data_IF_603152614175
#
_entry.id   IF_603152614175
#
_cell.length_a   1.000
_cell.length_b   1.000
_cell.length_c   1.000
_cell.angle_alpha   90.00
_cell.angle_beta   90.00
_cell.angle_gamma   90.00
#
_symmetry.space_group_name_H-M   'P 1'
#
loop_
_entity.id
_entity.type
_entity.pdbx_description
1 polymer ?
#
# COMPACT_ATOMS: atom_id res chain seq x y z
N UNK A 1 -27.82 -34.93 73.52
CA UNK A 1 -27.91 -35.97 72.30
C UNK A 1 -29.11 -35.84 71.81
N UNK A 2 -28.79 -35.17 70.54
CA UNK A 2 -29.27 -36.07 69.62
C UNK A 2 -30.68 -36.88 69.25
N UNK A 3 -31.64 -37.05 68.61
CA UNK A 3 -31.63 -36.49 67.15
C UNK A 3 -32.88 -36.73 66.31
N UNK A 4 -33.37 -36.07 65.38
CA UNK A 4 -32.48 -34.78 65.27
C UNK A 4 -33.82 -33.61 64.40
N UNK A 5 -33.38 -32.65 63.49
CA UNK A 5 -33.82 -31.66 63.17
C UNK A 5 -34.14 -31.86 61.71
N UNK A 6 -34.94 -32.33 61.02
CA UNK A 6 -35.24 -32.03 59.21
C UNK A 6 -36.19 -31.13 58.70
N UNK A 7 -35.84 -30.15 58.69
CA UNK A 7 -36.23 -29.19 58.12
C UNK A 7 -35.74 -28.95 57.01
N UNK A 8 -37.16 -29.31 55.77
CA UNK A 8 -36.69 -29.23 54.22
C UNK A 8 -36.57 -28.20 53.83
N UNK A 9 -35.90 -27.68 53.87
CA UNK A 9 -35.69 -26.01 53.39
C UNK A 9 -35.19 -26.16 51.69
N UNK A 10 -36.03 -26.21 50.79
CA UNK A 10 -36.10 -26.07 49.49
C UNK A 10 -35.25 -25.05 48.91
N UNK A 11 -33.99 -25.09 48.88
CA UNK A 11 -33.47 -24.19 47.83
C UNK A 11 -33.86 -23.91 46.71
N UNK A 12 -34.04 -22.78 46.57
CA UNK A 12 -34.08 -22.52 44.65
C UNK A 12 -33.43 -22.68 44.10
N UNK A 13 -34.00 -23.47 42.90
CA UNK A 13 -33.15 -24.06 42.37
C UNK A 13 -32.65 -23.23 41.20
N UNK A 14 -31.04 -22.96 41.17
CA UNK A 14 -29.88 -22.19 40.02
C UNK A 14 -30.56 -21.78 39.15
N UNK A 15 -31.36 -20.84 38.75
CA UNK A 15 -31.62 -20.49 37.21
C UNK A 15 -30.14 -20.11 36.84
N UNK A 16 -29.75 -20.72 35.82
CA UNK A 16 -28.69 -20.39 34.61
C UNK A 16 -28.84 -18.75 34.70
N UNK A 17 -28.25 -18.46 34.63
CA UNK A 17 -27.90 -16.63 34.75
C UNK A 17 -28.36 -16.08 33.37
N UNK A 18 -27.27 -16.80 32.23
CA UNK A 18 -27.37 -16.99 30.77
C UNK A 18 -28.99 -17.32 30.26
N UNK A 19 -29.89 -17.93 31.12
CA UNK A 19 -31.07 -18.44 30.60
C UNK A 19 -32.43 -17.48 30.67
N UNK A 20 -32.13 -17.01 32.38
CA UNK A 20 -32.67 -15.71 32.34
C UNK A 20 -32.74 -14.57 31.77
N UNK A 21 -31.67 -14.24 31.26
CA UNK A 21 -31.66 -13.40 30.64
C UNK A 21 -31.88 -13.30 29.40
N UNK A 22 -32.15 -14.54 28.40
CA UNK A 22 -32.44 -14.90 27.09
C UNK A 22 -33.60 -14.58 27.30
N UNK A 23 -34.53 -15.35 28.24
CA UNK A 23 -36.34 -15.05 28.81
C UNK A 23 -36.17 -13.87 28.65
N UNK A 24 -35.68 -13.19 29.33
CA UNK A 24 -35.87 -11.75 29.96
C UNK A 24 -35.85 -11.17 28.14
N UNK A 25 -34.94 -10.96 27.60
CA UNK A 25 -34.81 -10.36 26.26
C UNK A 25 -35.84 -10.86 25.09
N UNK A 26 -35.89 -12.11 25.37
CA UNK A 26 -37.28 -12.77 24.40
C UNK A 26 -38.97 -12.04 24.70
N UNK A 27 -38.77 -12.15 26.41
CA UNK A 27 -39.95 -11.07 26.95
C UNK A 27 -40.40 -10.11 26.52
N UNK A 28 -38.96 -8.97 26.50
CA UNK A 28 -39.06 -7.67 26.16
C UNK A 28 -39.75 -7.41 24.34
N UNK A 29 -38.81 -8.55 23.66
CA UNK A 29 -38.54 -8.48 22.35
C UNK A 29 -40.36 -9.21 21.85
N UNK A 30 -40.96 -9.67 22.33
CA UNK A 30 -42.95 -9.93 22.51
C UNK A 30 -43.66 -8.67 23.24
N UNK A 31 -42.80 -7.72 24.01
CA UNK A 31 -43.71 -7.03 24.22
C UNK A 31 -43.34 -5.57 23.28
N UNK A 32 -42.68 -5.61 22.05
CA UNK A 32 -42.39 -4.80 21.42
C UNK A 32 -41.93 -3.83 21.75
N UNK A 33 -41.15 -3.89 22.88
CA UNK A 33 -40.04 -2.66 23.96
C UNK A 33 -38.96 -2.29 22.07
N UNK A 34 -38.58 -0.89 22.06
CA UNK A 34 -37.07 -0.12 21.71
C UNK A 34 -36.47 -0.87 22.65
N UNK A 35 -35.21 -1.00 21.90
CA UNK A 35 -33.86 -1.53 22.25
C UNK A 35 -32.65 -0.96 21.60
N UNK A 36 -33.19 -0.28 21.00
CA UNK A 36 -31.98 0.46 20.16
C UNK A 36 -31.00 1.28 20.30
N UNK A 37 -31.54 2.63 20.76
CA UNK A 37 -30.58 3.59 20.92
C UNK A 37 -29.60 3.37 22.49
N UNK A 38 -28.84 2.78 22.93
CA UNK A 38 -28.06 2.59 24.51
C UNK A 38 -27.79 4.33 24.95
N UNK A 39 -27.90 5.23 24.02
CA UNK A 39 -28.12 6.48 24.66
C UNK A 39 -29.34 6.99 25.48
N UNK A 40 -30.29 5.83 24.87
CA UNK A 40 -31.75 7.54 25.44
C UNK A 40 -31.96 5.93 27.14
N UNK A 41 -32.12 6.73 28.04
CA UNK A 41 -32.14 6.44 29.47
C UNK A 41 -33.09 5.13 29.68
N UNK A 42 -34.71 5.03 28.80
CA UNK A 42 -35.40 4.19 29.09
C UNK A 42 -34.82 2.76 28.34
N UNK A 43 -34.22 3.17 27.72
CA UNK A 43 -33.59 1.88 26.77
C UNK A 43 -32.38 1.13 27.91
N UNK A 44 -31.63 1.88 28.62
CA UNK A 44 -31.00 1.35 29.15
C UNK A 44 -31.35 0.85 30.35
N UNK A 45 -32.59 2.16 30.74
CA UNK A 45 -33.72 0.75 32.10
C UNK A 45 -33.76 -0.47 31.60
N UNK A 46 -34.14 -0.84 30.39
CA UNK A 46 -34.92 -2.16 29.67
C UNK A 46 -33.87 -3.24 30.20
N UNK A 47 -32.33 -2.57 29.30
CA UNK A 47 -31.47 -3.67 29.12
C UNK A 47 -31.19 -3.93 30.89
N UNK A 48 -30.55 -2.99 31.40
CA UNK A 48 -30.47 -2.89 32.87
C UNK A 48 -31.17 -3.96 33.59
N UNK A 49 -32.67 -4.28 33.39
CA UNK A 49 -33.70 -5.04 33.93
C UNK A 49 -33.78 -6.87 33.46
N UNK A 50 -33.26 -6.39 31.76
CA UNK A 50 -33.00 -7.59 31.14
C UNK A 50 -31.78 -8.42 31.40
N UNK A 51 -30.64 -7.35 31.68
CA UNK A 51 -29.24 -7.94 32.14
C UNK A 51 -29.15 -8.79 33.93
N UNK A 52 -30.45 -8.18 34.63
CA UNK A 52 -30.16 -8.09 35.60
C UNK A 52 -29.66 -9.97 36.03
N UNK A 53 -28.58 -9.92 37.26
CA UNK A 53 -27.74 -10.82 37.97
C UNK A 53 -26.70 -11.57 36.96
N UNK A 54 -26.73 -10.90 35.83
CA UNK A 54 -25.20 -10.96 35.01
C UNK A 54 -24.29 -10.34 35.54
N UNK A 55 -23.01 -10.29 36.07
CA UNK A 55 -21.67 -9.70 36.28
C UNK A 55 -21.15 -8.88 35.24
N UNK A 56 -20.58 -7.60 35.17
CA UNK A 56 -20.41 -6.83 34.51
C UNK A 56 -19.39 -7.65 33.46
N UNK A 57 -18.61 -8.45 33.53
CA UNK A 57 -17.58 -8.22 33.07
C UNK A 57 -17.84 -9.42 31.90
N UNK A 58 -19.22 -10.56 31.86
CA UNK A 58 -19.58 -10.86 31.12
C UNK A 58 -20.25 -10.19 29.94
N UNK A 59 -20.95 -9.27 30.10
CA UNK A 59 -22.02 -8.57 29.97
C UNK A 59 -21.37 -8.12 27.88
N UNK A 60 -20.25 -8.03 28.02
CA UNK A 60 -19.37 -7.63 27.01
C UNK A 60 -19.34 -8.71 26.17
N UNK A 61 -19.62 -9.97 26.31
CA UNK A 61 -19.66 -11.25 25.42
C UNK A 61 -20.76 -11.85 25.40
N UNK A 62 -21.70 -11.84 26.30
CA UNK A 62 -23.24 -12.30 26.18
C UNK A 62 -24.24 -11.52 25.37
N UNK A 63 -23.82 -10.11 25.67
CA UNK A 63 -24.58 -9.45 24.55
C UNK A 63 -24.75 -9.82 23.32
N UNK A 64 -23.09 -8.96 22.57
CA UNK A 64 -23.23 -9.38 21.36
C UNK A 64 -23.16 -10.86 21.10
N UNK A 65 -23.27 -11.81 21.65
CA UNK A 65 -23.14 -13.17 21.24
C UNK A 65 -24.33 -13.61 20.59
N UNK A 66 -25.36 -13.67 21.90
CA UNK A 66 -26.87 -13.21 22.23
C UNK A 66 -27.85 -12.78 21.19
N UNK A 67 -27.56 -11.69 21.27
CA UNK A 67 -28.31 -11.00 19.77
C UNK A 67 -27.70 -11.34 18.04
N UNK A 68 -26.42 -11.73 17.63
CA UNK A 68 -26.03 -12.18 16.73
C UNK A 68 -26.49 -13.72 16.41
N UNK A 69 -26.81 -14.40 17.59
CA UNK A 69 -27.24 -16.03 17.41
C UNK A 69 -28.56 -15.86 17.35
N UNK A 70 -29.72 -14.92 17.78
CA UNK A 70 -30.89 -14.84 17.54
C UNK A 70 -31.47 -13.97 16.28
N UNK A 71 -30.21 -13.24 15.73
CA UNK A 71 -30.62 -12.50 14.77
C UNK A 71 -30.49 -13.76 12.76
N UNK A 72 -29.77 -14.83 13.07
CA UNK A 72 -29.01 -15.99 12.89
C UNK A 72 -30.58 -17.08 12.53
N UNK A 73 -31.72 -16.96 13.83
CA UNK A 73 -32.59 -17.77 13.41
C UNK A 73 -33.70 -16.82 12.58
N UNK A 74 -34.49 -17.38 11.76
CA UNK A 74 -35.72 -16.56 10.36
C UNK A 74 -36.70 -16.31 11.05
N UNK A 75 -37.02 -17.03 12.21
CA UNK A 75 -38.41 -16.43 13.23
C UNK A 75 -38.09 -15.41 14.51
N UNK A 76 -37.04 -14.90 14.72
CA UNK A 76 -36.52 -14.10 15.22
C UNK A 76 -36.35 -12.57 14.90
N UNK A 77 -35.88 -12.86 13.42
CA UNK A 77 -35.20 -11.08 13.00
C UNK A 77 -36.43 -10.52 12.64
N UNK A 78 -37.09 -10.94 12.50
CA UNK A 78 -38.20 -9.40 11.63
C UNK A 78 -38.97 -8.93 13.30
N UNK A 79 -38.58 -9.51 14.58
CA UNK A 79 -39.20 -9.18 15.67
C UNK A 79 -38.07 -7.99 16.62
N UNK A 80 -37.06 -8.72 16.52
CA UNK A 80 -35.60 -8.04 16.74
C UNK A 80 -35.26 -6.81 15.89
N UNK A 81 -35.84 -6.79 14.50
CA UNK A 81 -35.99 -5.58 13.59
C UNK A 81 -36.67 -4.58 13.71
N UNK A 82 -38.18 -5.08 14.32
CA UNK A 82 -38.80 -4.26 15.12
C UNK A 82 -38.61 -3.61 16.30
N UNK A 83 -38.19 -4.12 17.12
CA UNK A 83 -37.26 -3.29 18.11
C UNK A 83 -36.08 -2.83 18.13
N UNK A 84 -35.87 -2.20 16.86
CA UNK A 84 -34.70 -1.92 16.41
C UNK A 84 -33.27 -2.19 16.10
N UNK A 85 -32.78 -3.59 15.92
CA UNK A 85 -31.83 -4.96 16.69
C UNK A 85 -31.57 -5.09 14.93
N UNK A 86 -30.65 -4.67 14.29
CA UNK A 86 -30.56 -4.85 13.33
C UNK A 86 -28.97 -5.71 12.60
N UNK A 87 -29.15 -6.78 11.87
CA UNK A 87 -27.99 -6.98 11.17
C UNK A 87 -27.22 -6.34 10.89
N UNK A 88 -27.70 -5.46 9.98
CA UNK A 88 -26.65 -4.41 9.17
C UNK A 88 -25.56 -3.15 10.26
N UNK A 89 -25.91 -3.25 11.88
CA UNK A 89 -24.87 -2.44 12.30
C UNK A 89 -24.42 -3.61 13.50
N UNK A 90 -23.41 -4.49 13.30
CA UNK A 90 -22.98 -5.41 14.21
C UNK A 90 -22.17 -4.12 15.20
N UNK A 91 -21.57 -3.17 15.29
CA UNK A 91 -20.76 -2.12 16.41
C UNK A 91 -22.18 -1.59 17.32
N UNK A 92 -23.38 -1.41 16.87
CA UNK A 92 -24.66 -1.23 17.64
C UNK A 92 -24.75 -2.08 18.86
N UNK A 93 -24.79 -3.75 18.77
CA UNK A 93 -24.29 -4.45 19.09
C UNK A 93 -23.27 -4.36 20.67
N UNK A 94 -22.21 -4.81 19.83
CA UNK A 94 -20.81 -4.24 20.93
C UNK A 94 -20.82 -3.23 21.50
N UNK A 95 -22.00 -1.68 21.36
CA UNK A 95 -22.13 -0.40 22.01
C UNK A 95 -23.10 -0.76 23.55
N UNK A 96 -24.05 -1.86 23.25
CA UNK A 96 -24.90 -1.71 24.04
C UNK A 96 -24.51 -2.06 25.67
N UNK A 97 -23.00 -2.94 25.28
CA UNK A 97 -22.80 -3.28 26.87
C UNK A 97 -21.69 -2.31 27.47
N UNK A 98 -20.91 -1.59 27.21
CA UNK A 98 -20.54 -0.58 27.86
C UNK A 98 -21.39 0.47 28.19
N UNK A 99 -22.30 1.44 28.15
CA UNK A 99 -23.57 1.66 28.28
C UNK A 99 -24.49 0.96 29.40
N UNK A 100 -24.92 -0.56 29.18
CA UNK A 100 -25.50 -1.06 30.41
C UNK A 100 -24.18 -0.67 31.46
N UNK A 101 -22.88 -1.40 31.47
CA UNK A 101 -22.27 -1.64 32.69
C UNK A 101 -22.13 -0.12 33.02
N UNK A 102 -21.85 1.62 32.49
CA UNK A 102 -21.95 2.20 33.21
C UNK A 102 -23.46 2.90 33.35
N UNK A 103 -24.31 2.61 32.64
CA UNK A 103 -25.66 2.68 33.94
C UNK A 103 -25.75 2.32 35.01
N UNK A 104 -25.58 1.00 34.80
CA UNK A 104 -25.47 0.13 36.13
C UNK A 104 -24.55 0.75 37.64
N UNK A 105 -23.26 0.91 36.83
CA UNK A 105 -22.17 2.05 38.07
C UNK A 105 -23.01 3.13 38.41
N UNK A 106 -23.29 4.20 37.61
CA UNK A 106 -24.16 5.08 38.16
C UNK A 106 -25.44 5.30 38.96
N UNK A 107 -25.98 4.11 38.71
CA UNK A 107 -27.79 3.64 39.10
C UNK A 107 -26.96 3.29 40.79
N UNK A 108 -25.70 2.69 40.79
CA UNK A 108 -24.96 1.87 42.52
C UNK A 108 -24.47 3.44 42.37
N UNK A 109 -23.64 4.14 42.42
CA UNK A 109 -23.26 5.22 42.90
C UNK A 109 -24.28 6.12 43.45
N UNK A 110 -25.49 5.97 42.70
CA UNK A 110 -27.30 6.62 42.72
C UNK A 110 -27.83 6.32 43.99
N UNK A 111 -27.01 4.68 44.20
CA UNK A 111 -28.24 4.22 45.68
C UNK A 111 -27.70 4.56 46.94
N UNK A 112 -26.96 5.51 47.09
CA UNK A 112 -27.12 6.59 48.69
C UNK A 112 -27.78 7.63 48.52
N UNK A 113 -28.37 8.58 49.56
CA UNK A 113 -29.04 9.67 49.63
C UNK A 113 -28.94 10.63 48.50
N UNK A 114 -29.79 10.86 48.13
CA UNK A 114 -30.15 12.29 47.19
C UNK A 114 -29.20 13.56 47.14
N UNK A 115 -28.55 13.73 48.73
CA UNK A 115 -28.12 14.61 49.53
C UNK A 115 -26.42 14.33 49.37
N UNK A 116 -26.06 13.26 49.12
CA UNK A 116 -25.01 12.99 49.36
C UNK A 116 -23.24 14.02 48.35
N UNK A 117 -22.94 14.50 48.92
CA UNK A 117 -22.27 15.45 48.17
C UNK A 117 -21.09 14.72 47.38
N UNK A 118 -20.43 13.57 47.76
CA UNK A 118 -19.05 12.77 47.44
C UNK A 118 -19.78 11.80 46.03
N UNK A 119 -21.09 11.32 46.25
CA UNK A 119 -21.70 10.96 45.00
C UNK A 119 -21.90 12.14 44.01
N UNK A 120 -22.31 13.30 44.32
CA UNK A 120 -22.19 14.69 42.97
C UNK A 120 -20.86 14.63 42.51
N UNK A 121 -19.81 14.88 43.45
CA UNK A 121 -18.69 15.33 43.19
C UNK A 121 -17.93 13.38 42.04
N UNK A 122 -18.55 12.68 42.44
CA UNK A 122 -17.76 11.90 41.61
C UNK A 122 -18.51 11.51 40.60
N UNK A 123 -19.48 11.66 40.37
CA UNK A 123 -20.44 11.90 39.10
C UNK A 123 -19.42 13.04 38.25
N UNK A 124 -19.84 14.05 38.91
CA UNK A 124 -18.90 15.31 37.85
C UNK A 124 -17.80 15.16 37.27
N UNK A 125 -16.66 14.40 38.33
CA UNK A 125 -15.26 13.93 37.73
C UNK A 125 -15.64 13.01 36.49
N UNK A 126 -16.36 11.90 36.74
CA UNK A 126 -16.34 11.01 35.80
C UNK A 126 -17.12 11.10 34.64
N UNK A 127 -17.54 12.80 34.75
CA UNK A 127 -18.44 13.40 33.41
C UNK A 127 -17.19 13.98 32.69
N UNK A 128 -16.39 14.45 33.59
CA UNK A 128 -15.24 15.24 32.88
C UNK A 128 -14.20 13.98 32.33
N UNK A 129 -14.07 13.08 33.23
CA UNK A 129 -13.09 12.04 32.34
C UNK A 129 -14.07 11.73 30.98
N UNK A 130 -15.35 11.52 31.15
CA UNK A 130 -15.99 11.09 29.56
C UNK A 130 -15.90 12.23 28.67
N UNK A 131 -15.41 13.44 28.78
CA UNK A 131 -15.20 14.24 28.14
C UNK A 131 -14.01 13.94 27.73
N UNK A 132 -12.86 13.89 28.33
CA UNK A 132 -11.49 14.03 28.02
C UNK A 132 -11.22 12.97 26.93
N UNK A 133 -12.14 11.52 27.46
CA UNK A 133 -12.41 10.46 26.64
C UNK A 133 -12.34 10.74 25.47
N UNK A 134 -13.67 11.55 25.34
CA UNK A 134 -14.46 12.01 23.36
C UNK A 134 -13.41 12.68 23.20
N UNK A 135 -12.82 13.66 23.78
CA UNK A 135 -12.54 14.58 22.97
C UNK A 135 -11.15 14.05 22.49
N UNK A 136 -10.32 12.24 23.00
CA UNK A 136 -9.26 12.26 22.37
C UNK A 136 -9.76 11.66 21.49
N UNK A 137 -10.74 10.03 21.76
CA UNK A 137 -11.33 9.78 20.55
C UNK A 137 -11.54 10.46 19.48
N UNK A 138 -12.28 11.97 19.15
CA UNK A 138 -12.02 12.77 18.38
C UNK A 138 -11.18 12.98 17.87
N UNK A 139 -10.22 13.51 18.45
CA UNK A 139 -8.45 13.51 17.87
C UNK A 139 -8.10 12.21 17.20
N UNK A 140 -8.21 10.82 18.04
CA UNK A 140 -7.76 10.02 17.34
C UNK A 140 -8.48 9.71 16.02
N UNK A 141 -9.81 10.16 15.63
CA UNK A 141 -10.93 10.08 14.54
C UNK A 141 -10.22 11.19 13.40
N UNK A 142 -9.79 12.29 14.29
CA UNK A 142 -9.16 13.11 12.88
C UNK A 142 -7.90 13.35 12.50
N UNK A 143 -7.13 12.28 13.32
CA UNK A 143 -5.65 11.86 12.86
C UNK A 143 -6.08 10.44 11.92
N UNK A 144 -7.10 9.88 12.17
CA UNK A 144 -7.15 8.67 11.26
C UNK A 144 -7.50 8.91 9.77
N UNK A 145 -8.52 10.38 9.68
CA UNK A 145 -8.99 10.63 8.54
C UNK A 145 -8.04 11.33 7.93
N UNK A 146 -6.98 12.34 8.35
CA UNK A 146 -5.60 12.48 8.31
C UNK A 146 -4.99 11.36 7.31
N UNK A 147 -4.48 10.74 8.04
CA UNK A 147 -3.73 8.78 7.22
C UNK A 147 -4.51 8.63 6.26
N UNK A 148 -6.08 8.67 6.35
CA UNK A 148 -6.76 7.93 5.14
C UNK A 148 -6.47 8.94 4.09
N UNK A 149 -6.62 10.62 3.95
CA UNK A 149 -6.44 11.31 2.89
C UNK A 149 -5.03 10.81 2.30
N UNK A 150 -3.85 11.36 3.19
CA UNK A 150 -2.57 10.93 3.28
C UNK A 150 -2.25 9.73 2.05
N UNK A 151 -2.89 8.67 2.59
CA UNK A 151 -2.90 7.41 1.92
C UNK A 151 -3.85 7.09 0.61
N UNK A 152 -4.83 8.32 0.27
CA UNK A 152 -5.10 8.33 -1.03
C UNK A 152 -4.51 9.17 -1.95
N UNK A 153 -4.12 10.42 -1.54
CA UNK A 153 -2.89 11.16 -1.92
C UNK A 153 -1.59 10.48 -2.63
N UNK A 154 -1.51 9.32 -1.48
CA UNK A 154 -0.13 8.38 -1.94
C UNK A 154 0.16 7.71 -2.77
N UNK A 155 -1.44 7.15 -2.86
CA UNK A 155 -1.85 5.91 -3.74
C UNK A 155 -2.23 6.75 -5.30
N UNK A 156 -2.87 7.75 -5.30
CA UNK A 156 -2.32 8.62 -6.96
C UNK A 156 -1.20 9.12 -6.99
N UNK A 157 -0.11 9.84 -6.40
CA UNK A 157 1.12 9.49 -6.60
C UNK A 157 2.03 8.31 -6.87
N UNK A 158 1.55 7.59 -6.78
CA UNK A 158 2.15 6.23 -6.77
C UNK A 158 1.70 5.81 -8.26
N UNK A 159 0.26 5.51 -8.45
CA UNK A 159 -0.20 5.08 -9.90
C UNK A 159 0.14 5.81 -11.11
N UNK A 160 0.37 7.05 -10.58
CA UNK A 160 0.93 8.01 -12.04
C UNK A 160 2.30 7.69 -11.82
N UNK A 161 3.35 7.73 -10.89
CA UNK A 161 4.79 7.21 -11.38
C UNK A 161 5.02 5.79 -11.79
N UNK A 162 3.85 4.82 -11.54
CA UNK A 162 3.96 3.65 -11.98
C UNK A 162 3.37 4.09 -13.54
N UNK A 163 2.58 4.57 -14.18
CA UNK A 163 2.17 5.03 -15.56
C UNK A 163 3.48 5.72 -16.59
N UNK A 164 4.03 6.65 -15.32
CA UNK A 164 5.45 7.21 -16.06
C UNK A 164 6.41 6.19 -16.41
N UNK A 165 7.02 5.39 -15.23
CA UNK A 165 7.72 4.20 -15.33
C UNK A 165 7.36 3.10 -16.71
N UNK A 166 6.09 2.67 -16.57
CA UNK A 166 5.80 2.22 -17.98
C UNK A 166 5.96 2.94 -19.17
N UNK A 167 5.58 4.17 -19.59
CA UNK A 167 5.85 5.11 -20.87
C UNK A 167 7.08 4.90 -21.21
N UNK A 168 8.05 5.06 -19.76
CA UNK A 168 9.56 5.11 -20.19
C UNK A 168 10.18 3.90 -20.54
N UNK A 169 9.47 2.54 -20.24
CA UNK A 169 9.89 1.79 -20.24
C UNK A 169 9.76 1.20 -22.02
N UNK A 170 8.07 1.49 -22.46
CA UNK A 170 8.02 1.35 -23.99
C UNK A 170 9.01 2.28 -24.41
N UNK A 171 8.96 3.29 -24.48
CA UNK A 171 10.11 4.55 -25.34
C UNK A 171 11.28 3.94 -25.46
N UNK A 172 12.10 3.01 -23.93
CA UNK A 172 13.27 2.25 -24.06
C UNK A 172 13.09 0.86 -24.93
N UNK A 173 12.00 0.28 -25.29
CA UNK A 173 11.97 -0.43 -25.98
C UNK A 173 11.62 -0.20 -27.50
N UNK A 174 10.82 0.56 -27.65
CA UNK A 174 10.55 1.22 -29.12
C UNK A 174 12.00 1.92 -29.64
N UNK A 175 12.97 2.48 -28.94
CA UNK A 175 13.95 3.28 -29.06
C UNK A 175 15.62 1.95 -29.51
N UNK A 176 15.49 0.95 -28.48
CA UNK A 176 16.25 -0.56 -28.98
C UNK A 176 15.91 -1.08 -29.96
N UNK A 177 14.35 -0.88 -30.39
CA UNK A 177 13.67 -1.90 -31.87
C UNK A 177 14.61 -0.45 -32.77
N UNK A 178 14.23 0.04 -33.39
CA UNK A 178 14.58 1.45 -34.02
C UNK A 178 16.17 1.59 -33.81
N UNK A 179 17.15 1.22 -32.99
CA UNK A 179 18.34 0.76 -33.03
C UNK A 179 18.74 -0.34 -33.75
N UNK A 180 18.21 -1.58 -32.97
CA UNK A 180 18.48 -3.00 -34.20
C UNK A 180 18.14 -2.65 -35.56
N UNK A 181 16.59 -1.97 -36.27
CA UNK A 181 16.30 -1.64 -37.45
C UNK A 181 17.27 -1.07 -37.97
N UNK A 182 17.82 -0.09 -37.69
CA UNK A 182 18.82 0.90 -38.31
C UNK A 182 20.40 0.08 -38.84
N UNK A 183 20.31 -0.72 -37.55
CA UNK A 183 21.70 -1.63 -37.34
C UNK A 183 21.68 -2.31 -38.44
N UNK A 184 20.76 -3.45 -38.89
CA UNK A 184 20.16 -4.09 -39.65
C UNK A 184 19.99 -4.01 -41.32
N UNK A 185 19.19 -2.83 -40.99
CA UNK A 185 19.44 -1.76 -42.53
C UNK A 185 20.77 -1.06 -42.49
N UNK A 186 21.67 -0.45 -41.83
CA UNK A 186 23.31 -0.15 -41.90
C UNK A 186 24.28 -1.46 -42.45
N UNK A 187 23.92 -2.70 -41.99
CA UNK A 187 24.27 -3.77 -42.36
C UNK A 187 24.54 -4.19 -43.66
N UNK A 188 23.09 -4.28 -43.73
CA UNK A 188 22.66 -4.45 -45.61
C UNK A 188 23.44 -4.06 -46.58
N UNK A 189 22.98 -2.41 -46.30
CA UNK A 189 23.74 -1.48 -47.30
C UNK A 189 25.44 -1.82 -47.18
N UNK A 190 26.25 -1.93 -46.26
CA UNK A 190 27.45 -1.97 -46.11
C UNK A 190 27.54 -3.28 -46.53
N UNK A 191 27.03 -4.28 -46.56
CA UNK A 191 27.35 -5.57 -47.90
C UNK A 191 27.25 -5.59 -49.29
N UNK A 192 26.31 -5.11 -49.59
CA UNK A 192 25.72 -4.37 -50.79
C UNK A 192 27.02 -3.71 -50.94
N UNK A 193 27.32 -2.74 -50.59
CA UNK A 193 28.98 -1.45 -50.91
C UNK A 193 30.04 -2.31 -50.95
N UNK A 194 30.39 -3.61 -49.96
CA UNK A 194 31.43 -3.96 -50.06
C UNK A 194 31.66 -5.13 -51.32
N UNK A 195 30.41 -5.64 -52.09
CA UNK A 195 30.19 -6.28 -52.80
C UNK A 195 30.43 -5.57 -54.67
N UNK A 196 29.91 -4.37 -54.37
CA UNK A 196 29.76 -3.35 -55.23
C UNK A 196 31.48 -2.93 -55.37
N UNK A 197 32.18 -2.92 -54.95
CA UNK A 197 33.99 -2.72 -54.28
C UNK A 197 34.56 -3.54 -55.00
N UNK A 198 34.61 -5.00 -54.43
CA UNK A 198 35.11 -5.83 -55.19
C UNK A 198 34.92 -5.92 -56.42
N UNK A 199 33.61 -5.55 -57.06
CA UNK A 199 32.69 -6.13 -58.58
C UNK A 199 34.03 -5.16 -58.92
N UNK A 200 33.55 -3.90 -58.65
CA UNK A 200 34.42 -2.38 -59.40
C UNK A 200 35.72 -2.82 -59.61
N UNK A 201 36.61 -3.01 -58.13
CA UNK A 201 38.19 -3.66 -58.06
C UNK A 201 38.26 -4.63 -59.36
N UNK A 202 37.58 -5.61 -59.54
CA UNK A 202 37.87 -6.59 -60.35
C UNK A 202 37.52 -6.46 -62.40
N UNK A 203 36.82 -5.54 -62.37
CA UNK A 203 36.60 -4.60 -63.33
C UNK A 203 37.78 -3.95 -63.77
N UNK A 204 38.40 -3.30 -62.88
CA UNK A 204 39.47 -2.05 -63.48
C UNK A 204 40.64 -2.12 -63.92
N UNK A 205 40.49 -3.39 -65.38
CA UNK A 205 41.42 -3.05 -66.02
C UNK A 205 42.02 -2.34 -66.79
N UNK A 206 40.75 -1.33 -67.27
CA UNK A 206 40.43 -0.12 -68.08
C UNK A 206 39.16 0.58 -68.26
N UNK A 207 38.67 1.42 -67.76
CA UNK A 207 37.90 2.62 -68.17
C UNK A 207 37.49 3.81 -67.22
N UNK A 208 36.78 4.82 -67.65
CA UNK A 208 36.21 5.98 -67.04
C UNK A 208 35.22 5.35 -66.31
N UNK A 209 35.18 4.50 -65.55
CA UNK A 209 34.06 3.92 -64.11
C UNK A 209 34.84 4.51 -62.73
N UNK A 210 35.75 5.13 -63.04
CA UNK A 210 36.57 5.36 -61.52
C UNK A 210 35.90 6.67 -60.59
N UNK A 211 34.43 7.14 -60.58
CA UNK A 211 33.71 7.92 -59.54
C UNK A 211 32.62 6.54 -59.88
N UNK A 212 32.28 5.72 -59.82
CA UNK A 212 31.70 4.38 -59.41
C UNK A 212 32.54 3.86 -58.13
N UNK A 213 33.53 3.89 -58.39
CA UNK A 213 34.56 3.10 -57.57
C UNK A 213 34.51 3.91 -56.52
N UNK A 214 35.16 5.38 -56.64
CA UNK A 214 35.09 6.29 -55.18
C UNK A 214 33.79 6.18 -54.71
N UNK A 215 32.36 6.43 -55.50
CA UNK A 215 31.49 6.35 -54.72
C UNK A 215 31.19 5.41 -53.92
N UNK A 216 31.75 4.15 -54.11
CA UNK A 216 31.62 2.39 -53.61
C UNK A 216 32.34 2.92 -52.48
N UNK A 217 33.62 3.53 -52.35
CA UNK A 217 34.61 3.52 -51.37
C UNK A 217 33.87 4.76 -50.13
N UNK A 218 33.67 5.67 -50.57
CA UNK A 218 32.78 6.47 -49.52
C UNK A 218 31.65 6.22 -49.27
N UNK A 219 30.83 5.18 -49.78
CA UNK A 219 29.93 4.13 -49.10
C UNK A 219 30.04 3.33 -48.04
N UNK A 220 31.32 2.18 -48.22
CA UNK A 220 31.90 1.51 -47.61
C UNK A 220 31.95 2.01 -46.02
N UNK A 221 33.17 3.32 -46.63
CA UNK A 221 33.60 4.04 -45.38
C UNK A 221 32.41 4.44 -44.43
N UNK A 222 31.66 5.43 -44.90
CA UNK A 222 30.36 6.08 -44.43
C UNK A 222 29.19 4.82 -43.57
N UNK A 223 29.42 3.61 -44.10
CA UNK A 223 28.60 2.52 -43.53
C UNK A 223 29.64 1.78 -42.55
N UNK A 224 30.74 1.76 -42.26
CA UNK A 224 31.60 1.09 -41.86
C UNK A 224 30.80 1.69 -40.38
N UNK A 225 31.74 3.76 -40.81
CA UNK A 225 31.61 4.48 -39.30
C UNK A 225 30.05 4.39 -38.73
N UNK A 226 29.33 3.96 -39.66
CA UNK A 226 27.88 4.38 -38.96
C UNK A 226 27.71 2.91 -38.15
N UNK A 227 28.51 1.73 -38.83
CA UNK A 227 28.20 0.31 -37.78
C UNK A 227 29.15 0.33 -36.53
N UNK A 228 30.35 1.35 -36.70
CA UNK A 228 31.03 1.35 -35.76
C UNK A 228 29.91 2.32 -34.69
N UNK A 229 29.71 3.52 -34.76
CA UNK A 229 29.20 4.18 -34.00
C UNK A 229 27.52 3.53 -33.46
N UNK A 230 27.14 2.21 -34.05
CA UNK A 230 26.22 1.77 -33.78
C UNK A 230 26.89 0.38 -32.72
N UNK A 231 28.24 0.06 -32.35
CA UNK A 231 29.06 -0.70 -31.56
C UNK A 231 29.29 -1.92 -32.41
N UNK A 232 28.78 -2.43 -33.48
CA UNK A 232 29.19 -3.24 -34.36
C UNK A 232 30.20 -2.97 -34.66
N UNK A 233 31.28 -2.62 -34.64
CA UNK A 233 33.03 -2.45 -35.25
C UNK A 233 33.24 -4.24 -35.16
N UNK A 234 33.13 -5.23 -34.91
CA UNK A 234 33.70 -6.47 -34.71
C UNK A 234 32.90 -7.40 -36.16
N UNK A 235 31.68 -7.06 -35.87
CA UNK A 235 31.08 -7.54 -37.10
C UNK A 235 31.14 -6.81 -38.39
N UNK A 236 31.42 -5.81 -38.42
CA UNK A 236 32.24 -4.68 -39.42
C UNK A 236 33.60 -5.13 -39.92
N UNK A 237 35.04 -5.74 -39.68
CA UNK A 237 35.85 -6.12 -39.93
C UNK A 237 35.59 -7.59 -39.82
N UNK A 238 34.67 -8.53 -39.63
CA UNK A 238 34.31 -9.87 -39.80
C UNK A 238 33.93 -9.96 -41.23
N UNK A 239 32.50 -8.66 -41.20
CA UNK A 239 31.88 -8.96 -43.15
C UNK A 239 32.52 -8.50 -44.00
N UNK A 240 33.68 -7.32 -43.73
CA UNK A 240 34.18 -6.67 -44.65
C UNK A 240 35.55 -8.03 -45.36
N UNK A 241 36.25 -8.36 -44.08
CA UNK A 241 36.82 -9.39 -44.55
C UNK A 241 36.96 -10.89 -45.28
N UNK A 242 35.68 -11.03 -44.66
CA UNK A 242 34.78 -12.49 -45.33
C UNK A 242 33.96 -11.90 -46.81
N UNK A 243 33.77 -10.92 -47.18
CA UNK A 243 33.34 -10.50 -48.82
C UNK A 243 34.58 -9.76 -49.27
N UNK A 244 35.10 -9.24 -48.59
CA UNK A 244 36.67 -8.84 -50.16
C UNK A 244 37.76 -10.03 -49.75
N UNK A 245 37.73 -10.27 -48.82
CA UNK A 245 38.68 -12.01 -48.96
C UNK A 245 40.30 -11.04 -48.18
N UNK A 246 41.44 -11.89 -47.64
CA UNK A 246 42.14 -11.00 -46.71
C UNK A 246 43.40 -9.82 -48.06
N UNK A 247 43.58 -10.02 -48.63
CA UNK A 247 44.01 -9.46 -50.09
C UNK A 247 43.81 -7.82 -49.90
N UNK A 248 42.45 -7.92 -50.05
CA UNK A 248 41.59 -6.60 -50.53
C UNK A 248 41.07 -6.24 -49.56
N UNK A 249 41.13 -6.55 -48.09
CA UNK A 249 40.54 -6.02 -46.99
C UNK A 249 41.89 -5.41 -46.13
N UNK A 250 42.80 -6.13 -46.54
CA UNK A 250 44.40 -5.60 -45.97
C UNK A 250 44.35 -3.92 -46.57
N UNK A 251 44.54 -4.33 -48.01
CA UNK A 251 44.81 -2.96 -49.14
C UNK A 251 43.99 -1.58 -48.29
N UNK A 252 42.84 -2.16 -47.91
CA UNK A 252 41.43 -1.31 -47.84
C UNK A 252 41.70 -0.78 -46.60
N UNK A 253 41.64 -1.34 -45.09
CA UNK A 253 41.27 -1.43 -44.14
C UNK A 253 42.40 -1.17 -43.35
N UNK A 254 43.56 -1.60 -43.96
CA UNK A 254 45.09 -1.70 -43.58
C UNK A 254 45.89 -1.12 -44.65
N UNK A 255 45.46 -0.26 -45.73
CA UNK A 255 46.26 0.24 -46.22
C UNK A 255 47.68 0.93 -45.70
N UNK A 256 48.83 0.67 -46.76
CA UNK A 256 50.15 1.14 -46.12
C UNK A 256 50.50 1.91 -45.83
N UNK A 257 50.43 2.11 -44.27
CA UNK A 257 50.77 3.21 -43.04
C UNK A 257 50.44 4.29 -43.33
N UNK A 258 48.75 4.65 -43.31
CA UNK A 258 48.26 5.63 -43.13
C UNK A 258 48.39 6.40 -41.85
N UNK A 259 49.16 7.17 -41.71
CA UNK A 259 49.51 8.38 -40.63
C UNK A 259 48.20 9.24 -39.72
N UNK A 260 46.94 8.86 -40.65
CA UNK A 260 46.06 9.47 -39.91
C UNK A 260 45.39 8.62 -38.59
N UNK A 261 45.71 7.51 -38.62
CA UNK A 261 44.86 6.79 -37.56
C UNK A 261 45.80 6.30 -36.33
N UNK A 262 46.53 7.71 -35.74
CA UNK A 262 47.26 7.87 -34.61
C UNK A 262 45.66 8.32 -33.86
N UNK A 263 45.09 7.92 -32.75
CA UNK A 263 44.57 7.98 -31.91
C UNK A 263 45.14 9.53 -31.10
N UNK A 264 44.21 10.58 -31.22
CA UNK A 264 44.85 11.66 -30.54
C UNK A 264 45.15 11.47 -28.98
N UNK A 265 46.51 11.52 -28.45
CA UNK A 265 47.36 11.46 -27.42
C UNK A 265 46.22 11.82 -25.83
N UNK A 266 45.77 10.87 -25.72
CA UNK A 266 44.66 11.32 -24.41
C UNK A 266 44.47 12.67 -23.76
N UNK A 267 44.59 14.03 -23.98
CA UNK A 267 44.76 14.96 -23.15
C UNK A 267 44.40 14.53 -21.30
N UNK A 268 44.94 14.76 -20.80
CA UNK A 268 45.45 14.52 -19.52
C UNK A 268 44.09 14.96 -18.60
N UNK A 269 43.03 14.41 -18.48
CA UNK A 269 42.30 14.60 -17.71
C UNK A 269 42.32 15.66 -16.66
N UNK A 270 41.57 16.82 -17.06
CA UNK A 270 41.79 17.86 -15.21
C UNK A 270 41.22 16.87 -14.02
N UNK A 271 42.11 16.16 -13.60
CA UNK A 271 41.91 15.88 -11.82
C UNK A 271 40.15 16.95 -11.36
N UNK A 272 39.11 15.96 -11.15
CA UNK A 272 38.32 16.79 -10.68
C UNK A 272 38.59 17.31 -9.31
N UNK A 273 38.25 18.23 -9.12
CA UNK A 273 38.81 19.05 -8.23
C UNK A 273 37.50 18.90 -7.14
N UNK A 274 37.79 18.04 -5.91
CA UNK A 274 36.70 17.42 -5.25
C UNK A 274 36.56 19.05 -4.98
N UNK A 275 35.37 19.55 -4.72
CA UNK A 275 35.06 20.10 -4.04
C UNK A 275 34.62 20.37 -2.65
N UNK A 276 35.28 20.82 -1.42
CA UNK A 276 35.29 20.44 -0.18
C UNK A 276 33.95 20.30 0.73
N UNK A 277 33.98 18.75 0.96
CA UNK A 277 32.37 18.33 1.77
C UNK A 277 31.37 19.68 2.40
N UNK A 278 30.36 19.58 2.15
CA UNK A 278 29.48 20.66 2.73
C UNK A 278 29.40 20.44 4.12
N UNK A 279 29.73 21.39 5.50
CA UNK A 279 29.74 20.93 6.63
C UNK A 279 28.85 20.38 7.27
N UNK A 280 28.18 19.19 8.09
CA UNK A 280 26.64 19.05 8.52
C UNK A 280 26.38 20.53 9.24
N UNK A 281 25.23 20.75 9.21
CA UNK A 281 24.53 21.60 10.22
C UNK A 281 25.24 21.34 11.79
N UNK A 282 25.77 21.96 12.22
CA UNK A 282 26.17 21.94 13.40
C UNK A 282 25.10 23.53 13.86
N UNK A 283 24.36 22.26 14.78
CA UNK A 283 22.68 22.94 15.82
C UNK A 283 21.75 21.68 15.44
N UNK A 284 22.53 21.43 16.62
CA UNK A 284 21.06 20.05 17.35
C UNK A 284 21.74 20.92 18.97
N UNK A 285 20.68 22.09 19.40
CA UNK A 285 20.82 21.92 20.79
C UNK A 285 19.88 21.28 21.74
N UNK A 286 20.52 20.13 22.16
CA UNK A 286 19.93 18.82 22.85
C UNK A 286 19.82 19.78 24.58
N UNK A 287 18.08 20.19 24.66
CA UNK A 287 17.74 20.92 25.58
C UNK A 287 17.93 19.53 26.67
N UNK A 288 18.89 18.96 27.22
CA UNK A 288 18.70 18.26 28.57
C UNK A 288 17.49 19.43 29.56
N UNK A 289 16.70 18.52 29.75
CA UNK A 289 16.00 18.51 30.98
C UNK A 289 16.81 17.87 32.35
N UNK A 290 17.35 18.22 33.07
CA UNK A 290 17.68 17.95 34.53
C UNK A 290 16.65 17.38 35.54
N UNK A 291 16.52 16.46 36.23
CA UNK A 291 15.14 15.91 36.74
C UNK A 291 14.69 16.77 38.54
#
# INVERSE_FOLDING_TARGET
MSSDNDTTGAKPVSQDPSRAFLERLMKSVRLGHRLDDPRNVEVLQRWAIICKGLPDNALMQVIPQTLRALLRQDSTVERLTACGISLRHPLQHEAIAPYVISYRRYMAARGHDPKDEQARRSIDILRAELRTLRDQFNMVFDQVAGLEQERERLAIDNDSLQQQVLAERVRGEDALRRLADARDNAQRLFRLYLYMLKEERSRLSNDPRRERLLTAEIAVETHAATLEALGARDEVEDTALGILGEDLFAEYFHGPENPARVPPEPEPVPTPVVAPEPEPPSNIHILRRTP
#
